data_IF_134681545565
#
_entry.id   IF_134681545565
#
_cell.length_a   1.000
_cell.length_b   1.000
_cell.length_c   1.000
_cell.angle_alpha   90.00
_cell.angle_beta   90.00
_cell.angle_gamma   90.00
#
_symmetry.space_group_name_H-M   'P 1'
#
loop_
_entity.id
_entity.type
_entity.pdbx_description
1 polymer ?
#
# COMPACT_ATOMS: atom_id res chain seq x y z
N UNK A 1 -7.57 4.16 38.41
CA UNK A 1 -7.18 4.21 38.15
C UNK A 1 -7.20 4.15 37.23
N UNK A 2 -7.23 4.33 37.92
CA UNK A 2 -7.73 4.63 36.90
C UNK A 2 -7.41 4.28 36.05
N UNK A 3 -7.70 4.07 35.32
CA UNK A 3 -7.52 3.76 34.23
C UNK A 3 -7.31 4.73 33.39
N UNK A 4 -5.77 4.35 32.78
CA UNK A 4 -5.56 4.96 32.24
C UNK A 4 -5.96 4.57 30.79
N UNK A 5 -6.44 5.76 29.69
CA UNK A 5 -6.70 5.44 28.75
C UNK A 5 -5.61 4.95 27.88
N UNK A 6 -5.66 3.86 27.27
CA UNK A 6 -4.49 3.39 26.24
C UNK A 6 -3.94 4.54 25.38
N UNK A 7 -2.93 5.11 25.35
CA UNK A 7 -2.25 5.97 24.46
C UNK A 7 -1.07 5.84 23.39
N UNK A 8 -1.24 4.26 23.31
CA UNK A 8 -0.10 3.81 23.16
C UNK A 8 -0.33 2.05 23.02
N UNK A 9 0.17 1.53 21.95
CA UNK A 9 -0.30 0.03 21.86
C UNK A 9 1.09 -0.70 22.91
N UNK A 10 0.96 -1.86 23.39
CA UNK A 10 2.15 -2.55 24.12
C UNK A 10 3.01 -3.23 23.25
N UNK A 11 4.04 -3.04 23.25
CA UNK A 11 4.85 -3.91 22.43
C UNK A 11 4.58 -5.41 22.15
N UNK A 12 4.12 -5.70 22.39
CA UNK A 12 3.65 -7.40 22.11
C UNK A 12 2.30 -6.81 21.20
N UNK A 13 1.40 -5.60 21.14
CA UNK A 13 0.29 -6.04 20.11
C UNK A 13 1.59 -5.11 18.79
N UNK A 14 2.04 -4.01 18.69
CA UNK A 14 2.59 -3.86 17.96
C UNK A 14 4.04 -4.48 16.98
N UNK A 15 3.94 -6.08 17.99
CA UNK A 15 4.64 -6.62 17.33
C UNK A 15 3.45 -7.60 16.05
N UNK A 16 2.42 -7.86 16.46
CA UNK A 16 1.52 -8.35 15.76
C UNK A 16 1.37 -7.36 14.14
N UNK A 17 0.98 -6.36 14.87
CA UNK A 17 1.03 -5.29 13.55
C UNK A 17 2.82 -5.77 12.78
N UNK A 18 3.06 -5.62 13.23
CA UNK A 18 4.61 -5.41 12.72
C UNK A 18 4.57 -6.77 11.48
N UNK A 19 4.12 -7.76 12.38
CA UNK A 19 4.00 -9.85 11.22
C UNK A 19 3.17 -8.99 10.05
N UNK A 20 1.96 -8.43 10.43
CA UNK A 20 0.49 -7.96 9.26
C UNK A 20 1.31 -6.91 8.80
N UNK A 21 1.87 -6.39 8.46
CA UNK A 21 2.57 -5.39 8.27
C UNK A 21 3.56 -5.87 7.00
N UNK A 22 4.49 -6.40 7.46
CA UNK A 22 5.62 -7.64 6.73
C UNK A 22 4.71 -8.32 5.79
N UNK A 23 3.75 -9.13 6.28
CA UNK A 23 3.40 -9.60 5.00
C UNK A 23 2.73 -9.15 3.73
N UNK A 24 2.04 -8.54 4.62
CA UNK A 24 1.18 -7.38 3.33
C UNK A 24 2.60 -6.85 2.14
N UNK A 25 3.70 -6.19 3.05
CA UNK A 25 4.59 -5.64 2.57
C UNK A 25 5.11 -6.72 1.28
N UNK A 26 5.02 -8.35 1.68
CA UNK A 26 5.83 -8.68 0.92
C UNK A 26 4.96 -9.34 -0.53
N UNK A 27 3.51 -9.40 0.13
CA UNK A 27 2.80 -9.61 -0.83
C UNK A 27 2.39 -8.55 -1.99
N UNK A 28 2.48 -7.59 -1.42
CA UNK A 28 2.44 -6.40 -2.10
C UNK A 28 4.04 -5.91 -3.42
N UNK A 29 4.94 -6.63 -2.56
CA UNK A 29 6.09 -6.31 -3.82
C UNK A 29 6.06 -7.23 -4.69
N UNK A 30 5.26 -8.14 -4.21
CA UNK A 30 5.60 -9.82 -4.82
C UNK A 30 4.97 -9.22 -6.56
N UNK A 31 3.73 -8.59 -6.12
CA UNK A 31 2.76 -7.82 -7.03
C UNK A 31 3.81 -6.98 -7.73
N UNK A 32 3.82 -5.82 -7.21
CA UNK A 32 4.28 -5.02 -7.99
C UNK A 32 5.29 -5.97 -9.02
N UNK A 33 6.30 -6.84 -8.65
CA UNK A 33 7.33 -7.39 -9.26
C UNK A 33 6.99 -7.68 -10.40
N UNK A 34 5.26 -8.71 -10.45
CA UNK A 34 4.72 -9.01 -11.25
C UNK A 34 4.13 -8.44 -12.90
N UNK A 35 3.68 -6.92 -11.88
CA UNK A 35 3.59 -6.28 -13.11
C UNK A 35 4.74 -5.25 -13.61
N UNK A 36 5.95 -5.02 -12.91
CA UNK A 36 6.75 -4.74 -13.62
C UNK A 36 7.54 -5.26 -14.70
N UNK A 37 7.39 -6.99 -14.47
CA UNK A 37 7.93 -7.96 -15.65
C UNK A 37 6.60 -7.91 -16.91
N UNK A 38 5.75 -7.50 -15.86
CA UNK A 38 4.72 -7.84 -17.43
C UNK A 38 4.65 -6.53 -18.37
N UNK A 39 5.21 -5.27 -17.58
CA UNK A 39 5.02 -4.24 -18.44
C UNK A 39 6.37 -3.91 -19.09
N UNK A 40 7.71 -5.14 -18.63
CA UNK A 40 8.88 -4.95 -19.64
C UNK A 40 8.78 -6.01 -20.34
N UNK A 41 7.66 -7.39 -20.10
CA UNK A 41 7.69 -8.13 -22.09
C UNK A 41 6.75 -7.34 -22.66
N UNK A 42 5.71 -6.33 -22.15
CA UNK A 42 4.93 -5.30 -23.37
C UNK A 42 5.86 -4.61 -24.33
N UNK A 43 6.85 -4.05 -23.32
CA UNK A 43 7.67 -3.50 -24.08
C UNK A 43 8.49 -4.02 -25.03
N UNK A 44 9.03 -5.43 -24.56
CA UNK A 44 9.90 -5.78 -25.80
C UNK A 44 8.93 -6.47 -26.91
N UNK A 45 7.55 -6.38 -26.60
CA UNK A 45 6.88 -7.20 -27.65
C UNK A 45 6.58 -5.88 -28.41
N UNK A 46 6.76 -4.72 -27.86
CA UNK A 46 6.27 -3.07 -29.12
C UNK A 46 7.72 -3.11 -29.63
N UNK A 47 8.79 -3.58 -29.36
CA UNK A 47 9.96 -3.37 -30.18
C UNK A 47 10.30 -4.57 -31.25
N UNK A 48 9.37 -5.70 -31.28
CA UNK A 48 9.25 -6.43 -32.53
C UNK A 48 8.32 -5.65 -33.46
N UNK A 49 8.84 -5.32 -34.56
CA UNK A 49 8.25 -4.28 -35.74
C UNK A 49 7.87 -4.95 -36.69
N UNK A 50 7.31 -6.36 -37.03
CA UNK A 50 6.92 -7.46 -37.97
C UNK A 50 5.70 -7.13 -38.40
N UNK A 51 4.98 -6.42 -37.52
CA UNK A 51 3.52 -6.30 -38.14
C UNK A 51 2.36 -5.03 -38.17
N UNK A 52 2.94 -4.21 -39.28
CA UNK A 52 2.85 -3.18 -39.84
C UNK A 52 1.19 -2.54 -39.07
N UNK A 53 -0.04 -3.12 -40.30
CA UNK A 53 -1.07 -2.58 -39.98
C UNK A 53 -1.68 -3.35 -38.50
N UNK A 54 -1.57 -4.38 -38.51
CA UNK A 54 -1.75 -5.29 -37.16
C UNK A 54 -1.67 -4.19 -35.61
N UNK A 55 -0.26 -4.09 -36.08
CA UNK A 55 0.01 -3.41 -34.99
C UNK A 55 -0.52 -1.83 -34.78
N UNK A 56 -0.95 -0.94 -35.45
CA UNK A 56 -1.56 0.13 -34.91
C UNK A 56 -2.56 -0.86 -34.63
N UNK A 57 -3.66 -1.31 -34.30
CA UNK A 57 -4.68 -1.33 -33.98
C UNK A 57 -4.65 -1.93 -32.38
N UNK A 58 -3.56 -2.87 -32.22
CA UNK A 58 -2.37 -3.39 -31.08
C UNK A 58 -2.17 -2.35 -30.21
N UNK A 59 -1.48 -1.73 -30.69
CA UNK A 59 -0.77 -0.62 -30.16
C UNK A 59 -1.88 0.19 -29.34
N UNK A 60 -3.19 0.36 -29.69
CA UNK A 60 -4.02 1.21 -29.19
C UNK A 60 -4.37 0.65 -27.46
N UNK A 61 -4.99 -1.21 -27.77
CA UNK A 61 -4.84 -1.92 -26.48
C UNK A 61 -3.67 -2.19 -25.85
N UNK A 62 -2.64 -1.84 -26.47
CA UNK A 62 -1.64 -2.29 -25.40
C UNK A 62 -1.38 -1.36 -24.92
N UNK A 63 -1.48 0.11 -25.59
CA UNK A 63 -1.13 1.05 -25.01
C UNK A 63 -2.04 1.52 -23.42
N UNK A 64 -3.53 1.19 -23.52
CA UNK A 64 -4.46 1.15 -22.11
C UNK A 64 -3.84 0.04 -21.36
N UNK A 65 -3.67 -1.40 -21.88
CA UNK A 65 -3.52 -1.98 -20.72
C UNK A 65 -2.01 -1.21 -19.84
N UNK A 66 -1.35 -1.22 -20.98
CA UNK A 66 0.30 -0.47 -20.06
C UNK A 66 0.07 0.81 -18.75
N UNK A 67 -0.98 1.38 -19.77
CA UNK A 67 -1.69 2.31 -18.61
C UNK A 67 -2.33 2.17 -17.37
N UNK A 68 -3.21 0.99 -17.70
CA UNK A 68 -3.64 0.22 -16.62
C UNK A 68 -2.47 -0.25 -15.46
N UNK A 69 -1.58 -1.02 -16.02
CA UNK A 69 -0.48 -1.76 -15.41
C UNK A 69 0.38 -0.89 -14.68
N UNK A 70 0.82 0.19 -15.30
CA UNK A 70 1.11 1.22 -14.64
C UNK A 70 0.87 2.20 -13.70
N UNK A 71 -0.68 2.63 -13.57
CA UNK A 71 -1.72 2.62 -12.55
C UNK A 71 -1.27 2.18 -11.40
N UNK A 72 -1.15 0.78 -11.64
CA UNK A 72 -1.52 -0.72 -10.81
C UNK A 72 -0.21 -0.51 -10.00
N UNK A 73 0.99 -0.04 -10.74
CA UNK A 73 2.17 -0.26 -10.43
C UNK A 73 2.66 1.09 -9.11
N UNK A 74 2.12 1.81 -9.29
CA UNK A 74 1.94 3.33 -8.66
C UNK A 74 1.58 2.71 -7.46
N UNK A 75 0.12 2.31 -7.40
CA UNK A 75 -0.86 2.26 -6.22
C UNK A 75 0.28 1.52 -5.47
N UNK A 76 0.81 0.33 -5.71
CA UNK A 76 1.30 -0.59 -5.24
C UNK A 76 2.44 0.02 -4.74
N UNK A 77 3.51 0.73 -5.61
CA UNK A 77 4.57 1.59 -4.65
C UNK A 77 4.50 2.91 -3.47
N UNK A 78 2.81 2.87 -3.68
CA UNK A 78 2.26 3.94 -2.49
C UNK A 78 2.08 3.27 -1.43
N UNK A 79 1.19 2.20 -1.50
CA UNK A 79 1.09 0.84 -0.43
C UNK A 79 2.11 0.36 0.25
N UNK A 80 3.54 0.06 -0.39
CA UNK A 80 4.51 -0.21 0.05
C UNK A 80 5.24 0.38 0.50
N UNK A 81 5.27 2.12 0.51
CA UNK A 81 5.90 2.91 1.13
C UNK A 81 5.13 3.21 2.34
N UNK A 82 3.48 3.52 2.13
CA UNK A 82 2.88 3.64 3.31
C UNK A 82 3.45 2.51 4.56
N UNK A 83 3.21 1.39 4.35
CA UNK A 83 3.58 -0.24 4.90
C UNK A 83 4.99 0.20 5.72
N UNK A 84 6.05 0.69 4.98
CA UNK A 84 7.59 0.95 5.10
C UNK A 84 7.25 2.08 6.56
N UNK A 85 6.87 3.34 6.35
CA UNK A 85 6.32 4.55 6.88
C UNK A 85 5.69 3.74 8.30
N UNK A 86 4.64 3.08 8.28
CA UNK A 86 3.84 2.35 9.35
C UNK A 86 5.19 1.64 10.25
N UNK A 87 5.88 1.14 9.63
CA UNK A 87 6.83 -0.02 10.45
C UNK A 87 7.85 0.54 10.89
N UNK A 88 8.57 1.99 10.64
CA UNK A 88 9.13 3.14 11.09
C UNK A 88 8.39 3.84 12.12
N UNK A 89 6.77 3.87 12.40
CA UNK A 89 6.18 4.07 13.23
C UNK A 89 6.55 2.96 14.57
N UNK A 90 6.20 2.27 13.80
CA UNK A 90 6.10 0.89 15.19
C UNK A 90 7.60 0.83 16.20
N UNK A 91 8.77 1.21 15.22
CA UNK A 91 10.06 1.27 15.84
C UNK A 91 10.05 2.56 16.88
N UNK A 92 9.19 4.00 16.40
CA UNK A 92 9.52 5.03 17.20
C UNK A 92 8.31 5.02 18.39
N UNK A 93 7.92 3.98 18.32
CA UNK A 93 6.74 3.72 19.31
C UNK A 93 5.28 4.85 19.47
N UNK A 94 5.24 5.16 18.14
CA UNK A 94 3.87 5.87 17.78
C UNK A 94 2.66 5.68 16.56
N UNK A 95 3.19 4.10 16.42
CA UNK A 95 2.21 3.25 15.34
C UNK A 95 0.45 3.52 16.44
N UNK A 96 0.04 3.24 15.44
CA UNK A 96 -1.58 2.97 15.64
C UNK A 96 -2.05 4.73 16.94
N UNK A 97 -1.52 5.71 16.27
CA UNK A 97 -1.60 6.61 17.22
C UNK A 97 -2.28 7.66 15.99
N UNK A 98 -3.67 8.20 16.36
CA UNK A 98 -4.32 8.91 15.17
C UNK A 98 -3.20 10.51 15.32
N UNK A 99 -2.81 11.28 14.25
CA UNK A 99 -2.50 12.01 13.98
C UNK A 99 -3.11 13.59 14.47
N UNK A 100 -4.30 13.12 14.33
CA UNK A 100 -5.40 14.35 14.82
C UNK A 100 -5.82 14.35 15.36
N UNK A 101 -6.22 13.23 16.01
CA UNK A 101 -7.25 13.12 17.51
C UNK A 101 -6.33 13.16 19.12
N UNK A 102 -4.78 12.13 18.42
CA UNK A 102 -4.28 11.83 19.08
C UNK A 102 -4.58 10.62 20.27
N UNK A 103 -6.13 10.39 19.83
CA UNK A 103 -6.08 8.60 20.65
C UNK A 103 -5.97 7.64 19.60
N UNK A 104 -5.99 6.45 20.00
CA UNK A 104 -5.73 5.23 19.46
C UNK A 104 -6.10 4.70 18.76
N UNK A 105 -6.31 4.40 17.50
CA UNK A 105 -6.97 3.86 15.98
C UNK A 105 -7.21 2.84 16.54
N UNK A 106 -8.68 2.13 16.33
CA UNK A 106 -9.01 1.19 16.74
C UNK A 106 -8.63 -0.01 15.81
N UNK A 107 -7.75 -1.28 16.93
CA UNK A 107 -7.89 -2.43 16.00
C UNK A 107 -7.89 -2.87 14.84
N UNK A 108 -9.57 -3.08 14.98
CA UNK A 108 -10.23 -3.69 13.69
C UNK A 108 -9.90 -2.30 12.45
N UNK A 109 -9.64 -1.40 12.45
CA UNK A 109 -9.07 -0.67 11.66
C UNK A 109 -7.25 -0.73 11.07
N UNK A 110 -6.88 -1.01 11.99
CA UNK A 110 -5.68 -1.21 11.28
C UNK A 110 -5.34 -2.59 11.11
N UNK A 111 -6.49 -3.73 11.36
CA UNK A 111 -6.28 -4.77 10.64
C UNK A 111 -6.74 -4.74 8.98
N UNK A 112 -7.54 -3.75 9.21
CA UNK A 112 -8.25 -3.41 7.73
C UNK A 112 -7.34 -2.73 6.42
N UNK A 113 -6.37 -1.70 7.26
CA UNK A 113 -5.73 -0.43 6.79
C UNK A 113 -4.68 -0.20 7.71
N UNK A 114 -3.42 -1.10 7.28
CA UNK A 114 -1.98 -1.42 8.66
C UNK A 114 -1.42 0.08 8.68
N UNK A 115 -1.94 0.67 7.86
CA UNK A 115 -0.70 1.96 7.48
C UNK A 115 -1.52 3.33 7.93
N UNK A 116 -2.68 3.32 8.47
CA UNK A 116 -3.83 4.30 8.72
C UNK A 116 -2.95 4.86 9.43
N UNK A 117 -3.08 6.49 9.84
CA UNK A 117 -2.77 7.55 10.15
C UNK A 117 -4.00 8.22 11.16
N UNK A 118 -4.98 8.00 10.63
CA UNK A 118 -6.11 8.46 11.24
C UNK A 118 -7.28 7.94 11.72
N UNK A 119 -7.62 7.97 12.54
CA UNK A 119 -9.30 6.99 12.99
C UNK A 119 -10.49 7.60 12.10
N UNK A 120 -11.09 6.60 11.88
CA UNK A 120 -12.59 6.75 11.19
C UNK A 120 -12.62 8.27 11.79
N UNK A 121 -13.37 8.47 12.59
CA UNK A 121 -13.76 9.29 13.39
C UNK A 121 -13.27 10.67 12.93
N UNK A 122 -12.09 10.87 13.18
CA UNK A 122 -10.79 12.28 12.13
C UNK A 122 -11.32 12.32 11.18
N UNK A 123 -11.19 11.33 10.29
CA UNK A 123 -11.52 11.03 9.02
C UNK A 123 -12.75 11.73 8.23
N UNK A 124 -13.71 10.98 9.30
CA UNK A 124 -14.93 11.81 8.76
C UNK A 124 -15.29 13.40 8.84
N UNK A 125 -14.69 13.74 10.01
CA UNK A 125 -14.45 14.90 10.35
C UNK A 125 -14.08 15.96 9.37
N UNK A 126 -12.72 15.15 8.62
CA UNK A 126 -11.88 16.22 7.91
C UNK A 126 -13.16 15.78 6.20
N UNK A 127 -13.97 14.55 6.22
CA UNK A 127 -14.51 14.41 4.68
C UNK A 127 -14.84 15.48 4.14
#
# INVERSE_FOLDING_TARGET
MAKKLKTKYTVKELVEFEKLILEKRDNAQKELDFIKESLERKNLSGTDSTQGALKTLEDGADTMEKESLSQLAGRQQTFISNLEKALIRIKNGTYGICKDSGKLIDKKRLRAVPHATQSIEAKLKRG
#
